data_IF_201943156025
#
_entry.id   IF_201943156025
#
_cell.length_a   1.000
_cell.length_b   1.000
_cell.length_c   1.000
_cell.angle_alpha   90.00
_cell.angle_beta   90.00
_cell.angle_gamma   90.00
#
_symmetry.space_group_name_H-M   'P 1'
#
loop_
_entity.id
_entity.type
_entity.pdbx_description
1 polymer ?
#
# COMPACT_ATOMS: atom_id res chain seq x y z
N UNK A 1 60.27 -31.76 7.55
CA UNK A 1 60.37 -32.88 6.66
C UNK A 1 59.38 -34.28 7.16
N UNK A 2 58.46 -34.44 6.57
CA UNK A 2 57.46 -35.21 6.50
C UNK A 2 57.25 -36.00 4.87
N UNK A 3 57.59 -36.95 4.30
CA UNK A 3 57.83 -37.23 3.10
C UNK A 3 56.37 -37.94 2.09
N UNK A 4 56.58 -37.35 0.99
CA UNK A 4 55.49 -37.51 0.11
C UNK A 4 54.73 -38.35 0.06
N UNK A 5 53.26 -39.23 -0.23
CA UNK A 5 53.18 -40.39 -0.73
C UNK A 5 53.51 -40.56 -2.74
N UNK A 6 53.84 -41.80 -2.85
CA UNK A 6 53.87 -42.51 -4.72
C UNK A 6 52.85 -42.88 -4.90
N UNK A 7 52.69 -43.07 -6.12
CA UNK A 7 51.46 -42.83 -6.82
C UNK A 7 51.02 -44.14 -7.46
N UNK A 8 49.28 -44.76 -7.79
CA UNK A 8 49.18 -45.49 -8.80
C UNK A 8 48.98 -46.81 -9.20
N UNK A 9 47.90 -46.78 -9.22
CA UNK A 9 47.42 -48.54 -10.06
C UNK A 9 45.63 -48.05 -10.26
N UNK A 10 45.46 -47.66 -12.08
CA UNK A 10 44.25 -47.86 -12.24
C UNK A 10 44.11 -48.90 -12.78
N UNK A 11 42.93 -49.74 -13.16
CA UNK A 11 41.37 -49.58 -12.95
C UNK A 11 40.88 -50.74 -13.15
N UNK A 12 39.82 -50.90 -11.98
CA UNK A 12 39.28 -52.77 -11.58
C UNK A 12 37.52 -52.16 -12.29
N UNK A 13 37.47 -53.17 -13.38
CA UNK A 13 36.07 -53.09 -13.78
C UNK A 13 34.61 -53.22 -12.83
N UNK A 14 33.98 -52.60 -13.70
CA UNK A 14 32.52 -52.28 -12.87
C UNK A 14 31.62 -53.53 -13.01
N UNK A 15 31.36 -54.30 -11.69
CA UNK A 15 30.77 -55.13 -12.11
C UNK A 15 29.27 -54.61 -11.95
N UNK A 16 28.33 -55.15 -13.05
CA UNK A 16 27.18 -55.04 -13.32
C UNK A 16 26.26 -56.30 -12.06
N UNK A 17 25.56 -55.57 -11.79
CA UNK A 17 24.70 -56.25 -10.72
C UNK A 17 23.64 -56.94 -11.64
N UNK A 18 23.23 -58.38 -10.70
CA UNK A 18 22.05 -59.01 -11.50
C UNK A 18 20.61 -58.36 -11.90
N UNK A 19 20.41 -57.76 -13.15
CA UNK A 19 19.10 -57.70 -13.60
C UNK A 19 18.00 -58.89 -12.81
N UNK A 20 17.19 -58.35 -11.89
CA UNK A 20 16.05 -59.11 -11.22
C UNK A 20 15.06 -59.57 -12.78
N UNK A 21 15.67 -60.39 -13.58
CA UNK A 21 14.19 -60.42 -14.59
C UNK A 21 13.45 -60.99 -14.08
N UNK A 22 12.05 -60.56 -14.56
CA UNK A 22 10.98 -60.64 -14.05
C UNK A 22 9.71 -60.12 -12.63
N UNK A 23 10.30 -59.01 -12.81
CA UNK A 23 8.98 -57.73 -11.89
C UNK A 23 8.58 -56.55 -12.55
N UNK A 24 7.93 -56.07 -13.53
CA UNK A 24 7.15 -55.50 -13.94
C UNK A 24 7.35 -54.13 -12.79
N UNK A 25 8.84 -53.29 -12.47
CA UNK A 25 8.74 -52.26 -11.68
C UNK A 25 8.03 -50.88 -12.21
N UNK A 26 6.76 -50.96 -12.21
CA UNK A 26 5.69 -49.59 -12.68
C UNK A 26 6.63 -48.35 -11.53
N UNK A 27 7.07 -48.11 -12.91
CA UNK A 27 7.76 -46.76 -12.43
C UNK A 27 6.54 -45.89 -11.61
N UNK A 28 6.57 -45.51 -10.36
CA UNK A 28 5.40 -44.30 -9.57
C UNK A 28 5.20 -43.38 -11.14
N UNK A 29 3.83 -43.23 -11.55
CA UNK A 29 3.29 -41.99 -12.26
C UNK A 29 4.09 -41.00 -12.16
N UNK A 30 3.99 -40.32 -10.92
CA UNK A 30 4.66 -39.38 -11.12
C UNK A 30 6.25 -39.04 -11.36
N UNK A 31 6.88 -39.88 -11.15
CA UNK A 31 8.46 -40.70 -11.42
C UNK A 31 8.69 -40.45 -13.40
N UNK A 32 7.38 -40.64 -14.18
CA UNK A 32 7.21 -40.74 -15.48
C UNK A 32 6.56 -39.24 -15.49
N UNK A 33 5.66 -38.51 -15.04
CA UNK A 33 5.42 -36.95 -15.56
C UNK A 33 6.48 -36.20 -15.17
N UNK A 34 7.26 -36.53 -13.97
CA UNK A 34 8.46 -35.39 -13.86
C UNK A 34 9.24 -35.85 -15.22
N UNK A 35 9.61 -36.38 -16.18
CA UNK A 35 10.58 -36.88 -16.76
C UNK A 35 10.43 -36.70 -18.40
N UNK A 36 8.91 -36.61 -18.29
CA UNK A 36 8.10 -36.08 -19.44
C UNK A 36 9.07 -34.55 -20.34
N UNK A 37 9.42 -34.46 -21.80
CA UNK A 37 9.84 -33.79 -21.94
C UNK A 37 8.79 -32.67 -22.52
N UNK A 38 9.56 -31.40 -21.73
CA UNK A 38 8.25 -30.00 -22.38
C UNK A 38 8.25 -29.55 -23.46
N UNK A 39 6.67 -29.62 -23.99
CA UNK A 39 5.75 -29.67 -24.83
C UNK A 39 4.77 -28.23 -25.08
N UNK A 40 5.49 -27.48 -24.42
CA UNK A 40 4.11 -26.16 -24.60
C UNK A 40 3.39 -25.91 -26.07
N UNK A 41 3.79 -26.15 -27.07
CA UNK A 41 2.92 -26.50 -28.37
C UNK A 41 1.96 -27.32 -28.31
N UNK A 42 2.39 -28.59 -27.85
CA UNK A 42 1.02 -29.89 -28.02
C UNK A 42 0.36 -29.88 -26.72
N UNK A 43 0.70 -29.02 -25.30
CA UNK A 43 -0.03 -28.82 -24.66
C UNK A 43 -1.44 -27.94 -25.43
N UNK A 44 -0.70 -26.85 -25.62
CA UNK A 44 -1.47 -25.45 -26.38
C UNK A 44 -2.36 -25.69 -27.53
N UNK A 45 -2.12 -26.35 -28.28
CA UNK A 45 -3.12 -28.09 -29.18
C UNK A 45 -4.10 -28.57 -29.00
N UNK A 46 -3.67 -29.05 -27.85
CA UNK A 46 -4.70 -30.17 -27.14
C UNK A 46 -5.79 -28.77 -26.46
N UNK A 47 -5.25 -28.07 -25.66
CA UNK A 47 -5.96 -27.14 -25.14
C UNK A 47 -6.94 -26.63 -25.99
N UNK A 48 -6.47 -25.95 -26.83
CA UNK A 48 -7.41 -25.20 -27.68
C UNK A 48 -8.59 -26.31 -28.50
N UNK A 49 -8.22 -27.46 -29.10
CA UNK A 49 -8.81 -28.28 -29.92
C UNK A 49 -9.86 -28.66 -28.74
N UNK A 50 -10.01 -28.94 -27.47
CA UNK A 50 -11.03 -29.33 -26.48
C UNK A 50 -11.78 -28.12 -26.48
N UNK A 51 -11.10 -26.32 -26.23
CA UNK A 51 -12.41 -25.73 -25.93
C UNK A 51 -13.24 -25.23 -27.42
N UNK A 52 -12.38 -25.86 -28.34
CA UNK A 52 -13.54 -25.42 -30.07
C UNK A 52 -14.53 -25.95 -29.70
N UNK A 53 -14.27 -27.14 -29.23
CA UNK A 53 -16.09 -28.03 -29.22
C UNK A 53 -16.98 -27.52 -28.17
N UNK A 54 -16.34 -26.20 -27.22
CA UNK A 54 -17.20 -25.47 -26.35
C UNK A 54 -18.42 -24.49 -27.03
N UNK A 55 -19.41 -24.38 -26.98
CA UNK A 55 -20.64 -23.61 -27.56
C UNK A 55 -19.74 -21.84 -27.50
N UNK A 56 -20.01 -21.09 -28.27
CA UNK A 56 -19.48 -19.38 -28.13
C UNK A 56 -20.30 -18.84 -26.91
N UNK A 57 -19.15 -18.75 -25.55
CA UNK A 57 -20.09 -17.83 -24.60
C UNK A 57 -20.41 -18.64 -23.60
N UNK A 58 -20.35 -20.07 -23.72
CA UNK A 58 -20.23 -21.35 -22.35
C UNK A 58 -19.98 -20.97 -21.14
N UNK A 59 -19.52 -20.09 -20.72
CA UNK A 59 -18.55 -20.25 -19.53
C UNK A 59 -18.34 -21.19 -18.57
N UNK A 60 -19.84 -21.95 -18.62
CA UNK A 60 -20.03 -23.16 -17.15
C UNK A 60 -19.30 -24.32 -17.85
N UNK A 61 -19.56 -24.37 -19.18
CA UNK A 61 -18.87 -25.84 -20.36
C UNK A 61 -17.81 -25.02 -20.36
N UNK A 62 -17.03 -24.34 -20.14
CA UNK A 62 -15.99 -23.95 -20.51
C UNK A 62 -15.17 -24.20 -19.12
N UNK A 63 -15.46 -23.76 -17.95
CA UNK A 63 -15.04 -24.26 -16.52
C UNK A 63 -14.84 -25.94 -16.33
N UNK A 64 -15.99 -26.47 -16.79
CA UNK A 64 -16.32 -27.89 -16.48
C UNK A 64 -15.43 -28.50 -17.56
N UNK A 65 -14.81 -28.13 -18.60
CA UNK A 65 -14.58 -28.67 -19.74
C UNK A 65 -12.42 -28.80 -19.59
N UNK A 66 -12.59 -27.35 -18.68
CA UNK A 66 -11.22 -27.26 -18.27
C UNK A 66 -10.96 -27.74 -16.99
N UNK A 67 -11.56 -28.52 -16.36
CA UNK A 67 -11.99 -29.15 -14.98
C UNK A 67 -11.67 -30.96 -15.48
N UNK A 68 -11.83 -31.03 -16.39
CA UNK A 68 -12.28 -32.73 -17.40
C UNK A 68 -10.68 -32.57 -17.61
N UNK A 69 -10.12 -31.32 -18.23
CA UNK A 69 -8.93 -31.82 -18.60
C UNK A 69 -7.73 -31.37 -18.04
N UNK A 70 -8.08 -31.15 -16.33
CA UNK A 70 -6.93 -31.18 -15.65
C UNK A 70 -6.45 -32.70 -15.49
N UNK A 71 -7.16 -33.65 -15.28
CA UNK A 71 -6.71 -35.10 -15.06
C UNK A 71 -5.82 -35.54 -16.89
N UNK A 72 -5.81 -34.92 -17.66
CA UNK A 72 -5.21 -35.40 -18.88
C UNK A 72 -4.25 -34.65 -19.27
N UNK A 73 -4.62 -33.37 -18.77
CA UNK A 73 -3.00 -32.38 -19.30
C UNK A 73 -2.65 -32.43 -17.76
N UNK A 74 -0.84 -31.87 -18.37
CA UNK A 74 -0.65 -31.21 -16.75
C UNK A 74 -0.74 -29.52 -16.43
N UNK A 75 -1.48 -29.22 -16.02
CA UNK A 75 -1.46 -27.69 -15.61
C UNK A 75 -0.45 -27.83 -14.55
N UNK A 76 0.10 -28.27 -13.61
CA UNK A 76 1.32 -27.82 -13.13
C UNK A 76 2.72 -27.36 -13.76
N UNK A 77 2.67 -28.43 -14.78
CA UNK A 77 3.85 -28.69 -15.29
C UNK A 77 3.77 -27.02 -17.07
N UNK A 78 2.41 -26.86 -16.91
CA UNK A 78 2.26 -25.69 -18.24
C UNK A 78 1.55 -24.62 -17.75
N UNK A 79 1.83 -24.28 -16.14
CA UNK A 79 1.03 -23.10 -15.82
C UNK A 79 0.96 -22.13 -16.07
N UNK A 80 2.48 -21.68 -16.92
CA UNK A 80 2.63 -20.46 -17.59
C UNK A 80 1.03 -20.44 -19.01
N UNK A 81 1.60 -21.00 -19.84
CA UNK A 81 1.41 -21.44 -20.71
C UNK A 81 -0.26 -21.72 -20.54
N UNK A 82 -0.85 -22.32 -19.62
CA UNK A 82 -2.38 -22.54 -19.48
C UNK A 82 -3.03 -20.92 -19.54
N UNK A 83 -2.25 -20.13 -18.39
CA UNK A 83 -2.54 -18.77 -18.24
C UNK A 83 -2.60 -17.86 -19.20
N UNK A 84 -1.84 -18.24 -19.94
CA UNK A 84 -1.17 -17.36 -21.60
C UNK A 84 -2.64 -17.35 -21.99
N UNK A 85 -2.94 -19.19 -22.13
CA UNK A 85 -4.09 -19.14 -23.27
C UNK A 85 -5.31 -18.59 -22.55
N UNK A 86 -5.70 -18.71 -21.60
CA UNK A 86 -6.49 -18.28 -20.99
C UNK A 86 -7.14 -16.68 -20.71
N UNK A 87 -5.58 -15.84 -20.95
CA UNK A 87 -5.54 -14.55 -20.57
C UNK A 87 -5.98 -13.86 -21.91
N UNK A 88 -4.72 -14.22 -22.54
CA UNK A 88 -4.73 -13.57 -24.15
C UNK A 88 -4.85 -14.37 -25.27
N UNK A 89 -5.37 -15.52 -25.06
CA UNK A 89 -5.78 -16.40 -25.87
C UNK A 89 -4.57 -17.23 -26.90
N UNK A 90 -3.55 -16.89 -26.56
CA UNK A 90 -2.44 -17.80 -27.24
C UNK A 90 -0.80 -17.61 -26.38
N UNK A 91 0.17 -18.35 -26.87
CA UNK A 91 1.33 -18.45 -26.46
C UNK A 91 2.28 -16.94 -26.31
N UNK A 92 2.96 -16.93 -25.41
CA UNK A 92 3.93 -15.84 -25.89
C UNK A 92 5.58 -15.85 -25.76
N UNK A 93 6.21 -15.17 -26.55
CA UNK A 93 7.72 -15.21 -26.44
C UNK A 93 8.17 -14.50 -25.59
N UNK A 94 9.37 -14.69 -25.12
CA UNK A 94 9.63 -13.24 -24.30
C UNK A 94 9.93 -12.11 -24.64
N UNK A 95 9.50 -11.43 -23.83
CA UNK A 95 8.79 -10.09 -24.12
C UNK A 95 7.27 -9.52 -24.60
N UNK A 96 6.66 -10.61 -24.16
CA UNK A 96 5.19 -10.41 -24.11
C UNK A 96 4.50 -10.62 -25.42
N UNK A 97 5.62 -10.85 -26.88
CA UNK A 97 4.86 -11.09 -28.30
C UNK A 97 4.15 -12.25 -28.57
N UNK A 98 2.94 -12.56 -29.19
CA UNK A 98 2.30 -13.70 -29.77
C UNK A 98 3.58 -14.42 -30.52
N UNK A 99 3.51 -15.84 -29.68
CA UNK A 99 4.39 -16.44 -30.85
C UNK A 99 3.94 -16.74 -32.10
N UNK A 100 5.07 -16.30 -32.76
CA UNK A 100 4.43 -16.48 -34.41
C UNK A 100 4.55 -18.11 -35.17
N UNK A 101 3.91 -18.60 -35.09
CA UNK A 101 3.49 -20.16 -35.56
C UNK A 101 2.37 -20.38 -36.09
N UNK A 102 1.48 -19.96 -36.71
CA UNK A 102 0.73 -19.63 -37.65
C UNK A 102 -0.66 -20.35 -37.01
N UNK A 103 -0.34 -20.87 -35.06
CA UNK A 103 -1.65 -21.48 -34.45
C UNK A 103 -2.92 -20.31 -34.38
N UNK A 104 -4.57 -21.03 -34.59
CA UNK A 104 -5.30 -20.25 -33.80
C UNK A 104 -5.21 -19.81 -32.30
N UNK A 105 -5.95 -18.56 -32.03
CA UNK A 105 -6.32 -18.44 -30.53
C UNK A 105 -7.15 -19.02 -30.29
N UNK A 106 -7.48 -19.46 -29.39
CA UNK A 106 -7.99 -20.10 -27.90
C UNK A 106 -9.68 -19.31 -28.39
N UNK A 107 -10.55 -20.37 -28.39
CA UNK A 107 -12.02 -19.87 -28.51
C UNK A 107 -12.46 -19.30 -27.24
N UNK A 108 -11.99 -19.16 -25.71
CA UNK A 108 -11.46 -19.25 -25.08
C UNK A 108 -10.94 -17.88 -23.64
N UNK A 109 -10.91 -16.81 -24.19
CA UNK A 109 -9.64 -15.78 -23.15
C UNK A 109 -10.15 -14.69 -22.50
N UNK A 110 -9.59 -14.08 -21.65
CA UNK A 110 -10.13 -12.77 -21.53
C UNK A 110 -9.92 -11.98 -22.19
N UNK A 111 -9.19 -11.72 -23.14
CA UNK A 111 -9.17 -10.44 -24.41
C UNK A 111 -10.23 -10.94 -25.37
N UNK A 112 -10.33 -11.74 -25.75
CA UNK A 112 -10.99 -12.74 -26.91
C UNK A 112 -12.41 -12.96 -26.64
N UNK A 113 -12.70 -13.19 -25.12
CA UNK A 113 -14.26 -13.34 -24.89
C UNK A 113 -15.28 -12.59 -24.33
N UNK A 114 -14.38 -11.31 -24.11
CA UNK A 114 -14.99 -9.97 -23.27
C UNK A 114 -15.25 -9.36 -24.34
N UNK A 115 -16.70 -8.71 -24.59
CA UNK A 115 -17.22 -7.88 -25.16
C UNK A 115 -16.96 -6.36 -25.39
N UNK A 116 -17.27 -5.78 -26.20
CA UNK A 116 -16.72 -4.56 -26.27
C UNK A 116 -18.04 -3.55 -27.05
N UNK A 117 -18.47 -2.57 -26.02
CA UNK A 117 -17.55 -2.13 -25.17
C UNK A 117 -17.46 -3.05 -24.16
N UNK A 118 -16.56 -2.78 -22.94
CA UNK A 118 -16.30 -3.04 -21.78
C UNK A 118 -16.87 -3.23 -20.72
N UNK A 119 -17.93 -4.09 -20.08
CA UNK A 119 -18.78 -4.01 -18.94
C UNK A 119 -17.80 -5.03 -18.09
N UNK A 120 -18.01 -4.72 -17.01
CA UNK A 120 -17.81 -5.68 -15.31
C UNK A 120 -18.43 -6.79 -15.49
N UNK A 121 -20.08 -6.64 -15.94
CA UNK A 121 -20.56 -8.02 -15.69
C UNK A 121 -20.12 -8.74 -16.46
N UNK A 122 -19.77 -8.25 -17.70
CA UNK A 122 -19.19 -9.48 -19.02
C UNK A 122 -18.65 -9.78 -18.61
N UNK A 123 -17.36 -9.24 -18.16
CA UNK A 123 -15.68 -10.10 -18.01
C UNK A 123 -15.70 -10.77 -16.49
N UNK A 124 -17.06 -10.29 -15.78
CA UNK A 124 -16.95 -10.78 -14.43
C UNK A 124 -17.50 -12.69 -14.62
N UNK A 125 -18.49 -13.14 -15.33
CA UNK A 125 -18.77 -14.19 -16.02
C UNK A 125 -17.05 -15.15 -16.74
N UNK A 126 -16.07 -14.51 -17.40
CA UNK A 126 -15.24 -15.10 -17.62
C UNK A 126 -14.09 -15.31 -16.26
N UNK A 127 -14.31 -14.41 -15.26
CA UNK A 127 -13.47 -13.98 -14.20
C UNK A 127 -13.83 -15.45 -13.28
N UNK A 128 -15.26 -15.92 -13.31
CA UNK A 128 -15.85 -16.58 -12.90
C UNK A 128 -15.23 -18.50 -13.14
N UNK A 129 -14.85 -18.48 -14.66
CA UNK A 129 -14.13 -19.56 -14.62
C UNK A 129 -12.75 -19.75 -14.46
N UNK A 130 -12.15 -18.77 -14.13
CA UNK A 130 -10.97 -18.87 -13.14
C UNK A 130 -10.74 -19.15 -11.57
N UNK A 131 -12.28 -18.26 -11.47
CA UNK A 131 -12.36 -19.09 -9.83
C UNK A 131 -12.90 -20.09 -9.85
N UNK A 132 -13.66 -21.31 -10.65
CA UNK A 132 -14.37 -22.38 -10.46
C UNK A 132 -12.70 -23.17 -10.40
N UNK A 133 -11.43 -22.82 -11.66
CA UNK A 133 -10.43 -23.49 -12.37
C UNK A 133 -9.60 -23.95 -11.03
N UNK A 134 -9.15 -22.59 -10.56
CA UNK A 134 -8.07 -22.52 -8.52
C UNK A 134 -8.81 -22.70 -7.89
N UNK A 135 -10.52 -23.10 -7.43
CA UNK A 135 -10.93 -23.78 -6.59
C UNK A 135 -10.21 -24.67 -6.43
N UNK A 136 -10.68 -25.38 -7.75
CA UNK A 136 -10.62 -27.01 -8.12
C UNK A 136 -8.96 -27.31 -7.90
N UNK A 137 -8.61 -26.83 -8.69
CA UNK A 137 -6.79 -26.86 -9.12
C UNK A 137 -5.60 -25.79 -7.76
N UNK A 138 -5.86 -25.60 -6.60
CA UNK A 138 -6.03 -24.59 -5.96
C UNK A 138 -4.28 -23.99 -5.63
N UNK A 139 -3.36 -25.19 -6.47
CA UNK A 139 -1.58 -25.03 -6.51
C UNK A 139 -1.46 -24.18 -8.19
N UNK A 140 -2.91 -23.96 -8.98
CA UNK A 140 -2.33 -23.12 -10.12
C UNK A 140 -2.57 -21.31 -9.72
N UNK A 141 -3.11 -21.02 -7.91
CA UNK A 141 -3.28 -19.81 -7.65
C UNK A 141 -2.06 -19.14 -7.16
N UNK A 142 -0.64 -19.35 -7.19
CA UNK A 142 0.25 -18.62 -6.78
C UNK A 142 0.70 -18.60 -8.03
N UNK A 143 1.07 -19.61 -9.21
CA UNK A 143 1.78 -18.99 -10.17
C UNK A 143 1.00 -18.11 -11.24
N UNK A 144 -0.65 -18.34 -10.81
CA UNK A 144 -1.12 -17.09 -11.29
C UNK A 144 -0.97 -15.79 -10.76
N UNK A 145 -0.74 -15.56 -9.07
CA UNK A 145 -0.60 -14.32 -9.35
C UNK A 145 1.04 -14.23 -8.87
N UNK A 146 1.92 -14.91 -8.84
CA UNK A 146 3.51 -14.52 -8.65
C UNK A 146 3.95 -14.38 -10.32
N UNK A 147 3.38 -15.18 -11.18
CA UNK A 147 4.01 -15.28 -12.25
C UNK A 147 3.88 -14.86 -13.41
N UNK A 148 2.18 -15.62 -13.78
CA UNK A 148 1.65 -15.87 -15.04
C UNK A 148 0.85 -14.16 -15.79
N UNK A 149 -0.22 -13.57 -14.24
CA UNK A 149 -0.74 -12.54 -14.35
C UNK A 149 0.60 -11.02 -14.54
N UNK A 150 1.17 -11.14 -13.43
CA UNK A 150 2.24 -9.96 -13.79
C UNK A 150 3.28 -10.03 -14.77
N UNK A 151 3.03 -11.16 -15.20
CA UNK A 151 4.05 -11.31 -16.60
C UNK A 151 3.44 -10.66 -18.26
N UNK A 152 2.25 -10.64 -18.20
CA UNK A 152 1.01 -10.57 -18.93
C UNK A 152 0.87 -8.78 -18.52
N UNK A 153 0.93 -8.34 -17.40
CA UNK A 153 0.72 -7.09 -17.32
C UNK A 153 1.48 -6.32 -17.15
N UNK A 154 3.01 -6.97 -17.24
CA UNK A 154 4.47 -6.07 -17.79
C UNK A 154 4.71 -5.64 -19.11
N UNK A 155 3.78 -6.60 -20.00
CA UNK A 155 3.98 -6.63 -21.39
C UNK A 155 3.22 -5.85 -22.26
N UNK A 156 2.04 -5.43 -21.41
CA UNK A 156 0.88 -4.31 -21.81
C UNK A 156 0.64 -3.90 -23.22
N UNK A 157 1.91 -3.64 -23.02
CA UNK A 157 2.02 -2.37 -24.16
C UNK A 157 2.26 -2.83 -25.66
N UNK A 158 2.16 -4.27 -25.86
CA UNK A 158 1.95 -4.80 -26.56
C UNK A 158 1.17 -5.63 -27.11
N UNK A 159 -0.39 -5.03 -26.20
CA UNK A 159 -1.66 -5.76 -26.66
C UNK A 159 -2.25 -4.38 -27.15
N UNK A 160 -3.35 -4.23 -27.91
CA UNK A 160 -4.01 -3.67 -28.16
C UNK A 160 -4.92 -2.88 -26.56
N UNK A 161 -5.09 -1.63 -27.02
CA UNK A 161 -5.55 -0.48 -25.75
C UNK A 161 -7.38 -1.16 -25.38
N UNK A 162 -7.77 -1.55 -26.16
CA UNK A 162 -9.46 -2.64 -25.65
C UNK A 162 -8.92 -3.51 -24.46
N UNK A 163 -7.29 -4.35 -25.46
CA UNK A 163 -7.54 -5.85 -24.74
C UNK A 163 -6.59 -5.59 -23.66
N UNK A 164 -6.15 -3.88 -23.33
CA UNK A 164 -5.61 -3.70 -22.33
C UNK A 164 -6.74 -3.28 -20.82
N UNK A 165 -7.67 -2.54 -21.60
CA UNK A 165 -8.88 -2.90 -20.70
C UNK A 165 -9.97 -4.00 -20.39
N UNK A 166 -9.74 -4.61 -20.98
CA UNK A 166 -10.01 -5.82 -20.54
C UNK A 166 -9.67 -6.38 -19.95
N UNK A 167 -8.14 -6.87 -19.64
CA UNK A 167 -7.09 -7.02 -19.02
C UNK A 167 -7.13 -6.32 -17.30
N UNK A 168 -6.83 -5.26 -17.14
CA UNK A 168 -7.39 -4.05 -16.28
C UNK A 168 -8.94 -4.62 -15.63
N UNK A 169 -10.05 -4.38 -16.47
CA UNK A 169 -11.32 -5.02 -15.58
C UNK A 169 -11.32 -6.12 -15.25
N UNK A 170 -10.56 -7.44 -15.56
CA UNK A 170 -10.44 -9.02 -15.04
C UNK A 170 -9.64 -9.01 -13.78
N UNK A 171 -8.19 -8.14 -14.15
CA UNK A 171 -7.64 -7.40 -12.81
C UNK A 171 -8.34 -7.32 -11.68
N UNK A 172 -9.01 -6.06 -12.07
CA UNK A 172 -9.58 -5.68 -10.69
C UNK A 172 -10.55 -6.45 -9.85
N UNK A 173 -11.49 -7.67 -10.79
CA UNK A 173 -12.59 -8.99 -10.48
C UNK A 173 -11.43 -9.85 -9.90
N UNK A 174 -10.55 -10.25 -10.17
CA UNK A 174 -9.42 -11.03 -9.70
C UNK A 174 -9.19 -10.74 -8.52
N UNK A 175 -8.77 -9.32 -7.92
CA UNK A 175 -8.36 -9.10 -6.71
C UNK A 175 -9.96 -8.95 -6.28
N UNK A 176 -11.02 -8.36 -6.17
CA UNK A 176 -12.20 -7.96 -5.47
C UNK A 176 -12.45 -9.28 -5.11
N UNK A 177 -12.48 -10.86 -5.93
CA UNK A 177 -13.08 -11.59 -5.01
C UNK A 177 -11.75 -12.48 -4.61
N UNK A 178 -10.43 -12.44 -4.15
CA UNK A 178 -10.06 -12.79 -3.56
C UNK A 178 -8.88 -13.47 -4.36
N UNK A 179 -9.05 -13.70 -5.54
CA UNK A 179 -8.41 -14.55 -6.29
C UNK A 179 -6.59 -14.45 -6.64
N UNK A 180 -6.17 -13.30 -6.43
CA UNK A 180 -4.99 -12.52 -6.59
C UNK A 180 -5.11 -11.22 -5.84
N UNK A 181 -3.53 -11.22 -5.03
CA UNK A 181 -3.70 -9.73 -4.00
C UNK A 181 -3.56 -8.49 -5.50
N UNK A 182 -3.98 -7.43 -5.11
CA UNK A 182 -3.54 -6.11 -5.74
C UNK A 182 -2.06 -5.98 -5.65
N UNK A 183 -1.07 -6.67 -5.66
CA UNK A 183 0.38 -6.42 -5.85
C UNK A 183 0.73 -6.87 -7.04
N UNK A 184 0.07 -7.61 -7.84
CA UNK A 184 -0.18 -7.41 -9.77
C UNK A 184 -0.29 -6.58 -9.59
N UNK A 185 -0.63 -5.62 -9.45
CA UNK A 185 -0.58 -4.24 -10.20
C UNK A 185 0.52 -3.56 -10.33
N UNK A 186 1.27 -3.83 -9.46
CA UNK A 186 2.67 -3.52 -9.08
C UNK A 186 3.87 -3.96 -10.82
N UNK A 187 3.41 -4.82 -11.43
CA UNK A 187 3.67 -4.64 -12.75
C UNK A 187 3.53 -4.15 -13.65
N UNK A 188 2.63 -3.06 -13.42
CA UNK A 188 2.23 -1.90 -14.37
C UNK A 188 3.72 -0.69 -14.26
N UNK A 189 3.99 -0.83 -13.28
CA UNK A 189 5.33 0.17 -12.46
C UNK A 189 6.50 0.14 -13.58
N UNK A 190 6.30 -0.87 -14.52
CA UNK A 190 7.88 -1.15 -15.35
C UNK A 190 8.36 0.47 -16.26
N UNK A 191 9.23 0.74 -16.44
CA UNK A 191 9.61 1.82 -16.93
C UNK A 191 8.89 2.23 -18.34
N UNK A 192 8.67 1.22 -18.99
CA UNK A 192 8.60 1.88 -20.82
C UNK A 192 7.06 1.81 -20.51
N UNK A 193 6.02 1.15 -19.85
CA UNK A 193 4.43 1.50 -19.64
C UNK A 193 4.14 2.69 -19.06
N UNK A 194 5.06 3.12 -17.72
CA UNK A 194 5.11 4.21 -17.25
C UNK A 194 5.79 5.72 -18.25
N UNK A 195 6.48 5.69 -19.24
CA UNK A 195 6.72 6.34 -19.96
C UNK A 195 5.94 6.83 -21.01
N UNK A 196 5.52 5.83 -21.20
CA UNK A 196 4.33 6.07 -22.38
C UNK A 196 2.47 6.07 -21.96
N UNK A 197 2.64 6.21 -21.08
CA UNK A 197 0.83 6.63 -20.19
C UNK A 197 0.38 5.20 -19.51
N UNK A 198 1.02 3.92 -20.42
CA UNK A 198 -0.09 2.70 -20.37
C UNK A 198 0.07 2.35 -18.40
N UNK A 199 0.73 2.71 -17.75
CA UNK A 199 0.39 2.21 -16.88
C UNK A 199 -0.70 2.98 -15.68
N UNK A 200 -0.67 4.24 -15.68
CA UNK A 200 -1.50 5.25 -15.15
C UNK A 200 -2.91 4.99 -15.92
N UNK A 201 -3.11 4.23 -17.60
CA UNK A 201 -4.45 4.63 -17.81
C UNK A 201 -5.00 2.67 -17.80
N UNK A 202 -4.18 2.10 -17.54
CA UNK A 202 -4.74 0.58 -17.10
C UNK A 202 -5.08 0.83 -15.28
N UNK A 203 -3.94 1.24 -14.85
CA UNK A 203 -4.41 1.49 -13.66
C UNK A 203 -6.30 2.13 -13.21
N UNK A 204 -6.58 3.20 -14.13
CA UNK A 204 -7.98 3.67 -14.14
C UNK A 204 -8.52 3.00 -13.98
N UNK A 205 -8.65 2.52 -15.74
CA UNK A 205 -9.67 0.77 -15.81
C UNK A 205 -9.71 0.25 -14.75
N UNK A 206 -8.96 -0.38 -14.08
CA UNK A 206 -8.40 -1.18 -12.74
C UNK A 206 -9.30 -0.72 -11.55
N UNK A 207 -8.86 0.39 -11.23
CA UNK A 207 -9.65 1.37 -9.87
C UNK A 207 -11.10 1.42 -9.89
N UNK A 208 -11.61 1.79 -11.94
CA UNK A 208 -13.19 2.00 -12.05
C UNK A 208 -13.75 0.81 -11.97
N UNK A 209 -13.41 -0.52 -12.65
CA UNK A 209 -13.98 -1.38 -12.44
C UNK A 209 -14.40 -2.43 -11.30
N UNK A 210 -13.08 -1.87 -10.43
CA UNK A 210 -13.18 -2.30 -8.69
C UNK A 210 -14.05 -1.50 -7.77
N UNK A 211 -14.58 -0.59 -8.23
CA UNK A 211 -15.34 0.28 -7.48
C UNK A 211 -16.68 0.43 -8.17
N UNK A 212 -16.24 -0.42 -9.26
CA UNK A 212 -17.91 -0.51 -9.79
C UNK A 212 -18.78 -2.03 -8.96
N UNK A 213 -18.09 -2.82 -8.32
CA UNK A 213 -18.04 -3.81 -7.77
C UNK A 213 -18.11 -4.11 -5.90
N UNK A 214 -16.92 -3.19 -5.85
CA UNK A 214 -16.46 -3.08 -4.33
C UNK A 214 -16.53 -1.17 -3.45
N UNK A 215 -16.74 -1.44 -2.51
CA UNK A 215 -16.35 0.08 -1.85
C UNK A 215 -15.05 0.52 -1.96
N UNK A 216 -14.98 2.36 -1.58
CA UNK A 216 -13.58 2.49 -1.81
C UNK A 216 -12.78 1.85 -0.34
N UNK A 217 -13.56 1.64 0.57
CA UNK A 217 -13.28 1.05 1.99
C UNK A 217 -12.16 -0.06 1.50
N UNK A 218 -12.76 -1.00 0.66
CA UNK A 218 -12.47 -2.40 0.44
C UNK A 218 -11.39 -2.15 -1.00
N UNK A 219 -11.30 -0.88 -1.45
CA UNK A 219 -10.09 -0.52 -2.22
C UNK A 219 -9.43 -0.29 -1.55
N UNK A 220 -9.15 0.83 -0.63
CA UNK A 220 -8.25 1.19 -0.01
C UNK A 220 -7.59 0.10 0.78
N UNK A 221 -8.39 -0.63 1.57
CA UNK A 221 -7.50 -2.10 1.93
C UNK A 221 -6.45 -2.79 0.92
N UNK A 222 -7.06 -3.47 -0.09
CA UNK A 222 -6.52 -4.23 -0.98
C UNK A 222 -5.47 -4.06 -1.58
N UNK A 223 -5.39 -2.13 -1.80
CA UNK A 223 -4.00 -1.70 -2.62
C UNK A 223 -3.15 -1.54 -1.30
N UNK A 224 -3.45 -1.50 0.28
CA UNK A 224 -2.72 -1.54 0.88
C UNK A 224 -1.85 -2.47 1.20
N UNK A 225 -2.98 -4.17 1.62
CA UNK A 225 -2.07 -4.87 1.21
C UNK A 225 -1.12 -5.97 0.73
N UNK A 226 -1.65 -4.92 -0.81
CA UNK A 226 -0.69 -5.03 -2.05
C UNK A 226 0.27 -4.58 -2.15
N UNK A 227 0.60 -3.45 -1.27
CA UNK A 227 1.88 -2.35 -1.41
C UNK A 227 1.86 -1.32 -2.54
N UNK A 228 0.46 -1.41 -3.02
CA UNK A 228 0.49 -0.47 -3.99
C UNK A 228 0.00 1.20 -3.26
N UNK A 229 0.99 1.46 -2.82
CA UNK A 229 0.68 3.09 -1.99
C UNK A 229 1.26 4.12 -2.22
N UNK A 230 1.89 4.00 -3.40
CA UNK A 230 2.45 5.49 -4.48
C UNK A 230 1.95 5.23 -5.87
N UNK A 231 0.84 5.72 -6.10
CA UNK A 231 0.08 5.72 -7.05
C UNK A 231 0.72 6.99 -7.83
N UNK A 232 1.54 7.82 -7.63
CA UNK A 232 2.06 8.72 -8.89
C UNK A 232 2.94 8.13 -9.30
N UNK A 233 3.91 6.99 -8.68
CA UNK A 233 4.44 6.34 -9.87
C UNK A 233 3.93 5.74 -10.63
N UNK A 234 2.54 5.28 -11.10
CA UNK A 234 2.16 5.09 -12.31
C UNK A 234 1.86 5.64 -13.40
N UNK A 235 2.39 7.14 -12.65
CA UNK A 235 1.95 8.06 -14.24
C UNK A 235 3.88 8.84 -14.76
N UNK A 236 3.74 8.95 -15.69
CA UNK A 236 4.80 9.36 -16.60
C UNK A 236 5.28 10.49 -15.41
N UNK A 237 7.14 10.33 -15.89
CA UNK A 237 7.99 10.96 -14.94
C UNK A 237 7.80 12.65 -14.39
N UNK A 238 7.37 12.97 -15.67
CA UNK A 238 6.83 14.44 -15.82
C UNK A 238 5.95 14.40 -14.99
N UNK A 239 4.81 13.88 -14.81
CA UNK A 239 3.49 13.94 -14.14
C UNK A 239 3.60 13.13 -12.65
N UNK A 240 4.54 12.76 -11.99
CA UNK A 240 4.36 12.64 -11.03
C UNK A 240 4.27 13.27 -9.65
N UNK A 241 3.16 14.06 -9.65
CA UNK A 241 3.02 14.86 -8.62
C UNK A 241 1.51 14.77 -8.34
N UNK A 242 1.02 15.25 -7.21
CA UNK A 242 -0.43 15.60 -6.38
C UNK A 242 -1.27 16.07 -7.60
N UNK A 243 -0.80 17.40 -8.01
CA UNK A 243 -1.89 17.71 -8.68
C UNK A 243 -2.37 16.98 -9.95
N UNK A 244 -1.00 16.56 -10.73
CA UNK A 244 -1.43 15.99 -11.82
C UNK A 244 -2.45 14.16 -11.71
N UNK A 245 -1.78 14.00 -10.61
CA UNK A 245 -2.65 12.71 -9.96
C UNK A 245 -4.06 13.29 -9.66
N UNK A 246 -4.56 14.16 -9.20
CA UNK A 246 -5.58 15.01 -8.41
C UNK A 246 -6.63 14.81 -9.36
N UNK A 247 -5.79 15.78 -10.65
CA UNK A 247 -6.64 16.06 -11.84
C UNK A 247 -7.09 15.12 -12.55
N UNK A 248 -6.37 14.30 -12.89
CA UNK A 248 -6.26 13.23 -13.83
C UNK A 248 -7.41 12.13 -13.34
N UNK A 249 -7.62 11.62 -11.68
CA UNK A 249 -8.61 10.15 -11.29
C UNK A 249 -9.91 11.48 -11.25
N UNK A 250 -9.72 12.70 -10.25
CA UNK A 250 -11.33 13.52 -10.80
C UNK A 250 -12.06 13.30 -12.33
N UNK A 251 -11.02 13.85 -13.23
CA UNK A 251 -11.46 14.07 -14.47
C UNK A 251 -12.08 12.42 -15.15
N UNK A 252 -11.32 11.42 -14.72
CA UNK A 252 -12.08 9.90 -14.38
C UNK A 252 -12.93 9.52 -13.42
N UNK A 253 -14.00 10.50 -12.48
CA UNK A 253 -15.04 10.54 -11.81
C UNK A 253 -14.43 9.47 -10.36
N UNK A 254 -13.36 9.31 -10.12
CA UNK A 254 -12.59 8.39 -9.07
C UNK A 254 -12.17 9.37 -8.00
N UNK A 255 -12.91 10.48 -7.50
CA UNK A 255 -12.31 11.35 -6.65
C UNK A 255 -12.36 10.80 -4.92
N UNK A 256 -12.99 9.60 -4.78
CA UNK A 256 -12.42 8.93 -3.28
C UNK A 256 -11.07 8.36 -3.56
N UNK A 257 -10.70 8.02 -4.91
CA UNK A 257 -9.42 7.72 -4.80
C UNK A 257 -8.20 8.77 -4.48
N UNK A 258 -8.90 10.23 -4.85
CA UNK A 258 -7.71 11.17 -4.34
C UNK A 258 -8.10 11.59 -2.79
N UNK A 259 -9.37 11.62 -2.53
CA UNK A 259 -9.14 11.09 -0.90
C UNK A 259 -8.43 10.41 -0.29
N UNK A 260 -8.29 9.04 -0.86
CA UNK A 260 -7.31 7.82 0.15
C UNK A 260 -5.91 8.47 -0.51
N UNK A 261 -5.47 8.85 -1.42
CA UNK A 261 -4.51 8.52 -1.73
C UNK A 261 -3.73 10.19 -0.76
N UNK A 262 -4.36 11.10 -0.75
CA UNK A 262 -4.09 12.55 0.45
C UNK A 262 -3.73 11.87 1.70
N UNK A 263 -5.38 11.26 2.33
CA UNK A 263 -4.97 10.38 3.45
C UNK A 263 -3.96 9.92 3.74
N UNK A 264 -3.44 8.47 2.58
CA UNK A 264 -2.46 8.38 3.07
C UNK A 264 -0.86 8.68 2.90
N UNK A 265 -0.90 9.71 2.31
CA UNK A 265 0.30 10.49 2.12
C UNK A 265 0.38 11.81 3.20
N UNK A 266 -0.77 11.86 4.24
CA UNK A 266 -0.65 12.68 5.47
C UNK A 266 -0.26 12.01 6.62
N UNK A 267 -0.95 10.59 6.51
CA UNK A 267 -0.19 9.27 7.59
C UNK A 267 1.25 9.16 7.61
N UNK A 268 1.55 8.94 6.13
CA UNK A 268 2.86 8.61 5.87
C UNK A 268 3.44 9.45 6.03
N UNK A 269 3.86 10.99 5.98
CA UNK A 269 4.02 12.37 6.61
C UNK A 269 4.19 12.37 7.94
N UNK A 270 3.07 12.32 8.63
CA UNK A 270 2.87 11.67 10.40
C UNK A 270 3.88 10.95 10.88
N UNK A 271 3.87 9.42 9.96
CA UNK A 271 5.21 8.40 11.13
C UNK A 271 6.24 9.00 10.69
N UNK A 272 6.48 9.40 8.88
CA UNK A 272 7.76 9.31 9.35
C UNK A 272 8.17 10.66 10.26
N UNK A 273 7.48 11.75 10.27
CA UNK A 273 7.78 12.89 11.10
C UNK A 273 8.22 12.65 12.35
N UNK A 274 7.29 11.79 12.92
CA UNK A 274 7.30 11.46 14.46
C UNK A 274 8.45 10.44 14.48
N UNK A 275 8.45 9.63 13.87
CA UNK A 275 9.89 8.95 13.77
C UNK A 275 11.27 9.68 13.46
N UNK A 276 11.02 10.36 12.91
CA UNK A 276 12.58 11.48 12.55
C UNK A 276 12.67 12.53 14.11
N UNK A 277 11.50 12.88 14.29
CA UNK A 277 12.24 13.76 15.98
C UNK A 277 12.67 13.09 16.92
N UNK A 278 11.68 12.15 17.07
CA UNK A 278 11.96 10.40 17.96
C UNK A 278 13.61 10.38 18.09
N UNK A 279 14.33 10.27 16.70
CA UNK A 279 15.95 10.39 16.31
C UNK A 279 16.71 11.80 16.52
N UNK A 280 16.05 12.58 16.30
CA UNK A 280 16.80 13.92 16.82
C UNK A 280 16.57 14.27 18.29
N UNK A 281 15.60 13.83 18.97
CA UNK A 281 15.47 13.78 20.33
C UNK A 281 16.66 13.13 21.34
N UNK A 282 16.52 11.60 20.89
CA UNK A 282 17.07 10.72 21.28
C UNK A 282 18.62 11.12 21.27
N UNK A 283 19.44 11.32 20.22
CA UNK A 283 20.16 11.70 19.86
C UNK A 283 20.96 13.07 19.86
N UNK A 284 19.97 13.91 21.08
CA UNK A 284 20.45 15.38 21.35
C UNK A 284 21.18 16.25 20.55
N UNK A 285 19.78 16.20 19.08
CA UNK A 285 20.60 17.17 18.34
C UNK A 285 20.00 18.52 18.44
N UNK A 286 20.58 19.28 18.07
CA UNK A 286 20.95 20.72 18.01
C UNK A 286 19.38 21.86 17.88
N UNK A 287 19.06 22.48 18.28
CA UNK A 287 17.77 23.88 17.68
C UNK A 287 18.20 23.62 16.30
N UNK A 288 19.09 24.15 15.76
CA UNK A 288 18.81 24.55 14.56
C UNK A 288 18.64 23.36 13.61
N UNK A 289 19.09 22.12 13.68
CA UNK A 289 18.90 21.30 12.99
C UNK A 289 17.50 20.52 13.28
N UNK A 290 16.87 20.57 14.53
CA UNK A 290 15.28 20.25 14.55
C UNK A 290 14.62 21.26 13.53
N UNK A 291 14.71 22.62 14.30
CA UNK A 291 14.33 23.57 13.74
C UNK A 291 14.19 23.71 11.81
N UNK A 292 15.02 23.53 11.56
CA UNK A 292 15.35 23.78 10.13
C UNK A 292 14.46 22.31 9.06
N UNK A 293 14.59 21.26 10.34
CA UNK A 293 13.58 20.11 9.63
C UNK A 293 12.19 20.45 9.98
N UNK A 294 11.82 20.94 11.39
CA UNK A 294 10.41 21.14 11.02
C UNK A 294 9.75 22.48 10.10
N UNK A 295 10.76 23.15 9.67
CA UNK A 295 10.47 24.19 8.59
C UNK A 295 10.12 24.32 7.44
N UNK A 296 11.46 22.55 6.91
CA UNK A 296 11.00 22.08 5.85
C UNK A 296 9.49 20.94 5.76
N UNK A 297 9.22 20.01 6.71
CA UNK A 297 8.00 19.99 6.91
C UNK A 297 6.83 20.49 7.00
N UNK A 298 6.98 21.72 7.59
CA UNK A 298 5.65 22.67 7.73
C UNK A 298 5.78 23.06 5.80
N UNK A 299 6.51 23.26 5.52
CA UNK A 299 6.64 23.86 4.41
C UNK A 299 6.28 22.99 2.86
N UNK A 300 6.26 21.68 3.22
CA UNK A 300 5.93 21.04 2.28
C UNK A 300 4.26 20.89 2.34
N UNK A 301 3.61 20.85 3.20
CA UNK A 301 2.15 21.24 3.12
C UNK A 301 1.25 20.06 3.11
N UNK A 302 1.74 19.15 3.21
CA UNK A 302 1.36 17.48 3.26
C UNK A 302 0.36 17.30 4.55
N UNK A 303 0.91 18.39 5.73
CA UNK A 303 0.29 17.53 7.25
C UNK A 303 -0.89 19.53 7.22
N UNK A 304 -1.86 19.18 7.78
CA UNK A 304 -2.50 20.40 8.36
C UNK A 304 -1.95 20.96 9.40
N UNK A 305 -1.72 22.61 9.54
CA UNK A 305 -1.03 23.11 10.22
C UNK A 305 -1.67 22.38 12.38
N UNK A 306 -2.52 21.96 12.17
CA UNK A 306 -3.31 21.49 13.06
C UNK A 306 -2.70 20.15 14.02
N UNK A 307 -2.67 19.16 12.56
CA UNK A 307 -1.69 17.88 12.60
C UNK A 307 -0.40 18.00 12.64
N UNK A 308 0.19 18.84 12.11
CA UNK A 308 1.55 19.38 12.19
C UNK A 308 2.48 19.71 13.42
N UNK A 309 1.49 21.06 14.45
CA UNK A 309 1.74 20.79 15.90
C UNK A 309 1.50 20.20 16.47
N UNK A 310 0.51 19.13 16.43
CA UNK A 310 0.22 18.00 17.15
C UNK A 310 1.23 16.96 17.02
N UNK A 311 2.02 16.62 16.07
CA UNK A 311 3.10 15.70 15.65
C UNK A 311 4.57 16.03 16.05
N UNK A 312 4.72 17.79 16.14
CA UNK A 312 5.84 18.12 16.45
C UNK A 312 5.96 18.21 18.07
N UNK A 313 4.74 18.45 18.91
CA UNK A 313 4.36 17.86 20.41
C UNK A 313 4.59 16.83 20.58
N UNK A 314 4.33 15.99 19.61
CA UNK A 314 4.31 14.05 20.41
C UNK A 314 5.92 13.99 19.87
N UNK A 315 6.49 14.40 18.72
CA UNK A 315 8.16 14.07 18.69
C UNK A 315 9.09 14.69 20.24
N UNK A 316 8.79 15.66 20.15
CA UNK A 316 9.59 16.32 21.18
C UNK A 316 9.53 16.25 22.36
N UNK A 317 8.07 16.01 23.02
CA UNK A 317 7.69 15.07 24.68
C UNK A 317 8.62 13.95 24.32
N UNK A 318 9.27 13.12 23.14
CA UNK A 318 9.22 11.77 23.38
C UNK A 318 10.47 11.57 24.67
N UNK A 319 11.69 12.59 24.18
CA UNK A 319 12.55 12.92 25.21
C UNK A 319 12.42 12.59 27.01
N UNK A 320 11.12 12.93 27.13
CA UNK A 320 10.88 13.48 28.49
C UNK A 320 10.75 11.91 29.48
N UNK A 321 11.99 11.67 30.46
CA UNK A 321 11.45 10.21 31.27
C UNK A 321 10.41 10.22 32.03
N UNK A 322 9.73 9.73 31.77
CA UNK A 322 8.23 8.81 32.40
C UNK A 322 8.62 7.91 33.35
N UNK A 323 10.16 7.36 33.38
CA UNK A 323 10.04 6.78 34.39
C UNK A 323 10.71 7.21 35.72
N UNK A 324 10.84 8.58 35.69
CA UNK A 324 11.16 9.30 36.56
C UNK A 324 10.32 9.56 37.96
N UNK A 325 10.87 9.85 39.50
CA UNK A 325 10.26 9.78 40.83
C UNK A 325 8.90 10.54 39.73
N UNK A 326 7.73 9.92 40.29
CA UNK A 326 6.25 10.47 40.22
C UNK A 326 6.10 11.72 40.86
N UNK A 327 6.84 12.02 41.93
CA UNK A 327 6.47 13.41 42.27
C UNK A 327 7.37 14.62 41.81
N UNK A 328 8.68 14.63 40.71
CA UNK A 328 9.29 15.35 40.42
C UNK A 328 8.46 15.24 38.97
N UNK A 329 7.87 14.50 38.51
CA UNK A 329 7.72 13.94 37.15
C UNK A 329 6.96 15.75 36.27
N UNK A 330 6.11 16.26 37.31
CA UNK A 330 5.63 17.26 36.48
C UNK A 330 6.38 18.36 36.37
N UNK A 331 7.40 18.76 37.24
CA UNK A 331 8.42 19.89 37.47
C UNK A 331 9.86 19.22 36.42
N UNK A 332 9.66 18.09 36.10
CA UNK A 332 10.72 18.05 35.04
C UNK A 332 10.03 18.13 33.82
N UNK A 333 8.59 17.44 33.81
CA UNK A 333 8.33 17.78 32.32
C UNK A 333 8.06 19.30 32.17
N UNK A 334 7.62 20.05 33.09
CA UNK A 334 8.27 21.53 32.11
C UNK A 334 8.72 22.15 32.28
N UNK A 335 9.90 21.86 32.63
CA UNK A 335 11.37 21.77 32.57
C UNK A 335 11.70 21.74 31.20
N UNK A 336 11.76 20.26 30.67
CA UNK A 336 11.81 19.66 29.58
C UNK A 336 10.98 20.70 28.64
N UNK A 337 9.56 20.85 28.63
CA UNK A 337 9.11 21.50 27.82
C UNK A 337 9.55 22.83 27.64
N UNK A 338 10.25 23.72 28.35
CA UNK A 338 10.16 25.03 28.44
C UNK A 338 12.03 25.21 27.81
N UNK A 339 12.32 24.06 27.56
CA UNK A 339 13.80 23.99 26.82
C UNK A 339 13.26 23.81 25.37
N UNK A 340 12.45 23.16 24.62
CA UNK A 340 12.20 22.82 23.09
C UNK A 340 11.30 23.61 22.99
N UNK A 341 9.91 24.44 23.55
CA UNK A 341 8.90 25.16 23.20
C UNK A 341 9.72 26.64 22.27
N UNK A 342 10.47 27.29 21.90
CA UNK A 342 11.34 27.88 20.85
C UNK A 342 10.93 26.99 19.66
N UNK A 343 10.89 25.92 19.59
CA UNK A 343 10.30 25.16 18.25
C UNK A 343 9.25 24.80 18.03
N UNK A 344 8.54 25.42 18.56
CA UNK A 344 7.04 25.00 18.21
C UNK A 344 6.47 26.80 18.51
N UNK A 345 6.80 28.00 18.50
CA UNK A 345 6.64 29.31 18.42
C UNK A 345 6.16 29.68 16.70
N UNK A 346 6.99 29.31 16.22
CA UNK A 346 7.05 29.78 14.42
C UNK A 346 5.58 29.27 14.02
N UNK A 347 5.03 28.07 14.39
CA UNK A 347 3.80 26.75 14.03
C UNK A 347 2.94 26.98 14.57
N UNK A 348 2.73 28.02 15.91
CA UNK A 348 1.93 28.33 16.50
C UNK A 348 1.41 29.83 16.28
N UNK A 349 1.38 30.34 15.30
CA UNK A 349 0.58 31.89 14.93
C UNK A 349 -0.73 31.97 14.32
N UNK A 350 -1.80 31.23 14.58
CA UNK A 350 -2.68 31.29 14.69
C UNK A 350 -3.72 30.52 15.49
N UNK A 351 -5.01 31.43 15.92
CA UNK A 351 -5.56 30.85 17.16
C UNK A 351 -5.79 28.92 16.71
N UNK A 352 -6.14 28.40 15.81
CA UNK A 352 -6.95 27.04 15.10
C UNK A 352 -5.08 26.12 15.98
N UNK A 353 -4.30 26.58 15.35
CA UNK A 353 -3.13 25.70 15.73
C UNK A 353 -2.77 25.57 17.30
N UNK A 354 -2.77 27.16 17.97
CA UNK A 354 -2.51 27.01 19.53
C UNK A 354 -3.72 26.52 20.06
N UNK A 355 -4.93 26.37 19.85
CA UNK A 355 -6.17 25.92 20.80
C UNK A 355 -5.65 24.25 20.19
N UNK A 356 -5.10 23.73 18.65
CA UNK A 356 -4.57 22.68 19.07
C UNK A 356 -3.53 21.83 19.47
N UNK A 357 -2.79 22.89 19.58
CA UNK A 357 -1.82 22.26 20.84
C UNK A 357 -1.82 22.36 21.97
N UNK A 358 -2.97 23.43 22.38
CA UNK A 358 -3.58 23.50 24.17
C UNK A 358 -4.42 21.63 24.19
N UNK A 359 -5.00 21.57 23.45
CA UNK A 359 -5.79 20.16 23.00
C UNK A 359 -5.04 18.75 23.09
N UNK A 360 -3.64 19.09 22.37
CA UNK A 360 -2.71 17.77 22.74
C UNK A 360 -2.30 17.81 24.04
N UNK A 361 -1.93 18.96 24.64
CA UNK A 361 -1.11 18.86 25.53
C UNK A 361 -2.30 18.35 26.42
N UNK A 362 -3.51 18.63 26.63
CA UNK A 362 -4.93 18.31 27.60
C UNK A 362 -4.54 16.68 27.42
N UNK A 363 -4.79 16.08 25.97
CA UNK A 363 -4.60 14.79 25.49
C UNK A 363 -3.66 14.10 26.52
N UNK A 364 -2.17 14.54 25.91
CA UNK A 364 -1.32 14.23 26.81
C UNK A 364 -1.11 13.82 28.11
N UNK A 365 -1.77 14.77 28.70
CA UNK A 365 -1.64 15.26 30.43
C UNK A 365 -2.67 14.08 30.89
N UNK A 366 -3.89 13.90 30.07
CA UNK A 366 -4.77 12.77 30.61
C UNK A 366 -4.51 11.52 30.53
N UNK A 367 -3.56 11.15 29.09
CA UNK A 367 -3.26 9.86 28.45
C UNK A 367 -2.05 9.41 30.16
N UNK A 368 -1.59 10.23 30.52
CA UNK A 368 -0.05 10.42 31.89
C UNK A 368 -0.54 10.83 32.94
N UNK A 369 -1.40 10.14 33.33
CA UNK A 369 -2.23 10.83 34.93
C UNK A 369 -0.78 11.50 35.83
N UNK A 370 -0.32 11.31 35.81
CA UNK A 370 1.22 11.69 36.88
C UNK A 370 1.74 13.61 36.53
N UNK A 371 0.96 13.25 35.24
CA UNK A 371 1.14 14.78 34.79
C UNK A 371 0.32 15.88 34.52
N UNK A 372 -1.15 15.29 35.14
CA UNK A 372 -2.49 16.67 35.28
C UNK A 372 -1.99 17.39 35.81
N UNK A 373 -1.07 17.31 37.23
CA UNK A 373 -0.80 18.62 37.77
C UNK A 373 0.31 19.59 36.98
N UNK A 374 0.71 19.03 35.63
CA UNK A 374 1.47 19.74 35.23
C UNK A 374 1.11 21.31 34.29
N UNK A 375 -0.29 20.47 33.65
CA UNK A 375 -1.34 21.08 32.73
C UNK A 375 -0.79 22.80 32.97
N UNK A 376 -1.50 23.36 34.07
CA UNK A 376 -1.84 24.79 34.09
C UNK A 376 -0.34 25.42 33.97
N UNK A 377 1.08 24.94 34.42
CA UNK A 377 2.36 25.28 34.61
C UNK A 377 2.79 25.74 32.98
N UNK A 378 2.59 24.15 32.00
CA UNK A 378 2.84 24.61 30.91
C UNK A 378 2.23 25.44 30.21
N UNK A 379 1.13 25.18 30.19
CA UNK A 379 0.23 26.15 29.63
C UNK A 379 1.00 28.09 30.08
N UNK A 380 1.56 27.99 30.78
CA UNK A 380 1.72 29.72 31.73
C UNK A 380 2.98 29.47 31.02
N UNK A 381 4.38 28.52 30.48
CA UNK A 381 5.16 28.62 30.01
C UNK A 381 4.92 28.97 28.66
N UNK A 382 4.22 28.12 28.21
CA UNK A 382 4.12 28.26 26.42
C UNK A 382 3.49 30.10 26.37
N UNK A 383 2.50 30.36 26.72
CA UNK A 383 2.47 31.66 27.24
C UNK A 383 3.83 32.60 27.32
N UNK A 384 3.94 32.73 28.46
CA UNK A 384 5.25 32.99 28.27
C UNK A 384 6.86 33.44 27.34
N UNK A 385 6.35 32.53 26.46
CA UNK A 385 7.22 32.03 25.31
C UNK A 385 6.71 32.39 23.94
N UNK A 386 5.66 33.44 24.12
CA UNK A 386 4.89 33.38 23.07
C UNK A 386 4.13 32.49 22.21
N UNK A 387 4.19 30.77 22.65
CA UNK A 387 3.55 30.06 21.98
C UNK A 387 2.26 29.95 21.69
N UNK A 388 1.25 30.39 22.73
CA UNK A 388 0.16 30.58 23.01
C UNK A 388 -0.14 31.84 23.40
N UNK A 389 -1.14 32.13 22.49
CA UNK A 389 -1.73 33.71 22.98
C UNK A 389 -2.77 33.64 24.19
N UNK A 390 -2.89 34.84 25.10
CA UNK A 390 -4.17 34.96 25.86
C UNK A 390 -5.99 34.59 25.49
N UNK A 391 -5.92 34.65 24.15
CA UNK A 391 -7.46 34.30 23.57
C UNK A 391 -7.40 33.18 23.06
N UNK A 392 -6.26 32.29 22.51
CA UNK A 392 -6.24 30.83 22.30
C UNK A 392 -6.56 30.01 24.03
N UNK A 393 -5.75 30.50 24.84
CA UNK A 393 -5.89 30.11 25.96
C UNK A 393 -7.19 30.40 26.73
N UNK A 394 -7.81 31.50 26.75
CA UNK A 394 -9.46 31.94 26.94
C UNK A 394 -10.33 30.78 26.14
N UNK A 395 -10.29 31.30 24.39
CA UNK A 395 -11.22 30.15 23.91
C UNK A 395 -11.56 29.02 24.27
N UNK A 396 -9.85 28.35 24.49
CA UNK A 396 -10.01 26.51 24.65
C UNK A 396 -10.54 26.70 26.53
N UNK A 397 -10.91 27.15 26.99
CA UNK A 397 -11.26 27.25 28.49
C UNK A 397 -12.74 27.33 28.47
N UNK A 398 -13.09 28.58 27.53
CA UNK A 398 -14.35 28.62 27.99
C UNK A 398 -15.00 27.54 26.76
N UNK A 399 -14.50 26.83 25.58
CA UNK A 399 -15.31 25.84 24.44
C UNK A 399 -14.64 25.30 23.55
N UNK A 400 -13.10 25.97 23.82
CA UNK A 400 -12.22 24.77 23.05
C UNK A 400 -11.19 23.44 23.49
N UNK A 401 -12.15 23.03 24.97
CA UNK A 401 -11.55 22.24 25.49
C UNK A 401 -12.18 20.84 24.67
N UNK A 402 -11.33 19.58 25.41
CA UNK A 402 -11.54 18.84 24.64
C UNK A 402 -12.36 17.61 25.93
N UNK A 403 -13.21 16.26 25.64
CA UNK A 403 -14.04 15.72 26.79
C UNK A 403 -13.41 15.22 28.27
N UNK A 404 -12.05 15.10 27.61
CA UNK A 404 -11.14 13.74 28.41
C UNK A 404 -10.66 14.70 29.75
N UNK A 405 -11.10 13.90 30.53
CA UNK A 405 -11.01 14.96 32.25
C UNK A 405 -11.12 16.51 32.07
N UNK A 406 -12.10 17.12 31.29
CA UNK A 406 -12.49 18.39 31.25
C UNK A 406 -12.44 19.17 32.53
N UNK A 407 -13.46 18.69 33.30
CA UNK A 407 -13.91 19.71 34.44
C UNK A 407 -11.96 19.80 35.38
N UNK A 408 -11.44 18.97 35.29
CA UNK A 408 -10.09 18.93 36.07
C UNK A 408 -9.55 20.28 35.59
N UNK A 409 -9.12 19.84 34.07
CA UNK A 409 -8.15 20.68 33.29
C UNK A 409 -8.74 22.55 33.47
N UNK A 410 -10.22 22.48 32.87
CA UNK A 410 -10.56 23.62 33.27
C UNK A 410 -10.64 24.22 34.95
N UNK A 411 -11.07 23.78 35.61
CA UNK A 411 -10.54 23.56 37.24
C UNK A 411 -8.71 24.77 37.56
N UNK A 412 -7.86 23.49 37.04
CA UNK A 412 -6.39 23.54 37.07
C UNK A 412 -6.33 24.97 36.59
N UNK A 413 -6.54 25.49 35.37
CA UNK A 413 -6.42 26.81 34.48
C UNK A 413 -7.06 27.77 34.93
N UNK A 414 -8.32 27.67 35.71
CA UNK A 414 -8.85 28.53 35.84
C UNK A 414 -8.45 30.19 36.70
N UNK A 415 -7.36 29.89 37.25
CA UNK A 415 -6.17 31.12 38.04
C UNK A 415 -5.61 31.95 36.70
N UNK A 416 -5.51 30.72 35.77
CA UNK A 416 -4.03 31.64 34.59
C UNK A 416 -5.33 32.33 33.40
N UNK A 417 -6.31 31.69 33.56
CA UNK A 417 -7.39 32.39 32.47
C UNK A 417 -8.06 33.42 33.06
N UNK A 418 -8.66 33.45 34.37
CA UNK A 418 -8.79 35.40 35.28
C UNK A 418 -7.52 35.86 34.96
N UNK A 419 -6.56 35.76 35.20
CA UNK A 419 -5.19 36.62 35.16
C UNK A 419 -5.40 37.27 34.02
N UNK A 420 -5.49 36.36 32.69
CA UNK A 420 -5.26 36.98 30.92
C UNK A 420 -6.75 37.51 30.54
N UNK A 421 -7.83 37.14 31.18
CA UNK A 421 -9.21 38.39 31.36
C UNK A 421 -9.24 39.28 31.83
N UNK A 422 -8.30 39.76 33.35
CA UNK A 422 -7.88 40.85 33.77
C UNK A 422 -6.46 42.02 32.78
N UNK A 423 -5.72 41.26 31.94
CA UNK A 423 -5.12 41.77 31.26
C UNK A 423 -5.61 42.66 30.60
N UNK A 424 -6.44 41.76 29.79
CA UNK A 424 -7.21 41.68 28.25
C UNK A 424 -8.41 43.24 28.61
N UNK A 425 -8.73 43.52 29.79
CA UNK A 425 -9.78 44.32 30.26
C UNK A 425 -8.80 45.63 30.72
N UNK A 426 -7.64 45.38 30.73
CA UNK A 426 -6.85 46.68 31.05
C UNK A 426 -6.25 47.43 30.35
N UNK A 427 -6.24 46.59 29.27
CA UNK A 427 -5.66 47.21 27.50
C UNK A 427 -6.41 47.79 26.79
N UNK A 428 -7.82 46.92 26.70
CA UNK A 428 -8.67 47.59 26.25
C UNK A 428 -9.23 49.06 26.48
N UNK A 429 -9.20 49.34 28.25
CA UNK A 429 -9.74 50.73 28.91
C UNK A 429 -8.46 51.62 28.40
N UNK A 430 -7.51 51.28 28.51
CA UNK A 430 -6.11 52.19 27.56
C UNK A 430 -6.05 52.91 26.74
N UNK A 431 -6.27 51.85 25.61
CA UNK A 431 -6.75 52.40 24.00
C UNK A 431 -7.66 53.18 23.54
N UNK A 432 -8.75 53.59 24.76
CA UNK A 432 -10.00 54.25 24.58
C UNK A 432 -9.67 55.90 25.36
N UNK A 433 -8.58 56.00 25.80
CA UNK A 433 -8.35 57.17 26.28
C UNK A 433 -7.35 57.82 25.00
#
# INVERSE_FOLDING_TARGET
MYAAPQPSATPGVKQEKPNLVGVRNKQRKGVQKAQAKFEPLAFRDQLIKHLESVPERDFDAVASKLDVLGNQLDYRKYEQQLFELLLVGGLLTPGGGFLDDGAAKSTFSVTGSAKEPVEVSDVKSIVDVFNKLTRRYKYLQKGFEETALPSILQYSNKFSQIDQEKLAVATALFVAVGLVSASVVLSLKKDHLVKDGTSVRMLTSFLKAFLATESIEQLSLALRKGGVTDLEAFFPPSKQNATELSAHFKGAGLSGVVDFYIKQKAGKAKEDTLARLREYVSDEADYDEIMGYLEAVHKRGILSEPEFISIAWAGLTSGIDMGAKPELLPDLAVKEIKSFAPLLEPFTNKPATEVALINTIQIWCYENTKLMPAFAKILKVLYSLDVLSDQAIIYWHSKGSKTQARQHFLDAAGPLVNFLKEQEEEEDESDDE
#
